data_IF_189780044809
#
_entry.id   IF_189780044809
#
_cell.length_a   1.000
_cell.length_b   1.000
_cell.length_c   1.000
_cell.angle_alpha   90.00
_cell.angle_beta   90.00
_cell.angle_gamma   90.00
#
_symmetry.space_group_name_H-M   'P 1'
#
loop_
_entity.id
_entity.type
_entity.pdbx_description
1 polymer ?
#
# COMPACT_ATOMS: atom_id res chain seq x y z
N UNK A 1 14.44 14.07 -35.52
CA UNK A 1 14.34 13.21 -34.13
C UNK A 1 13.35 13.64 -33.60
N UNK A 2 12.04 12.58 -33.21
CA UNK A 2 11.15 12.91 -32.50
C UNK A 2 11.02 11.86 -31.57
N UNK A 3 11.12 12.38 -30.29
CA UNK A 3 10.35 11.18 -29.03
C UNK A 3 8.91 11.59 -29.19
N UNK A 4 8.65 10.37 -29.35
CA UNK A 4 7.78 9.63 -29.43
C UNK A 4 7.22 10.09 -27.76
N UNK A 5 6.12 10.91 -27.63
CA UNK A 5 5.30 10.93 -26.30
C UNK A 5 5.06 9.13 -26.01
N UNK A 6 5.40 8.79 -24.65
CA UNK A 6 5.52 7.49 -24.29
C UNK A 6 3.47 7.22 -23.77
N UNK A 7 3.06 6.56 -24.09
CA UNK A 7 1.70 6.55 -23.66
C UNK A 7 1.33 6.82 -22.34
N UNK A 8 1.33 7.95 -21.60
CA UNK A 8 0.83 7.80 -19.93
C UNK A 8 0.29 6.62 -19.75
N UNK A 9 1.10 5.73 -19.35
CA UNK A 9 0.43 4.35 -19.18
C UNK A 9 -0.66 4.62 -17.96
N UNK A 10 -1.94 3.94 -17.63
CA UNK A 10 -2.51 3.91 -16.90
C UNK A 10 -2.53 2.89 -16.27
N UNK A 11 -1.55 3.23 -14.53
CA UNK A 11 -1.23 2.32 -13.36
C UNK A 11 -1.89 1.29 -13.71
N UNK A 12 -1.46 -0.11 -13.24
CA UNK A 12 -1.89 -1.18 -13.49
C UNK A 12 -2.92 -1.42 -12.30
N UNK A 13 -2.21 -1.34 -11.25
CA UNK A 13 -3.27 -0.99 -10.20
C UNK A 13 -3.03 0.10 -8.89
N UNK A 14 -3.85 0.48 -7.91
CA UNK A 14 -3.75 1.91 -6.99
C UNK A 14 -2.85 0.36 -5.47
N UNK A 15 -1.94 0.87 -5.52
CA UNK A 15 -0.97 0.40 -4.33
C UNK A 15 -1.27 1.00 -2.82
N UNK A 16 -1.58 0.82 -1.72
CA UNK A 16 -1.62 1.45 -0.53
C UNK A 16 -0.12 0.85 0.41
N UNK A 17 0.54 1.54 0.44
CA UNK A 17 2.11 1.04 1.57
C UNK A 17 1.56 1.42 3.11
N UNK A 18 1.16 1.10 4.02
CA UNK A 18 1.50 1.26 5.33
C UNK A 18 1.93 0.51 6.75
N UNK A 19 2.96 1.60 6.83
CA UNK A 19 4.23 1.23 7.64
C UNK A 19 4.56 2.52 8.90
N UNK A 20 5.49 2.22 9.45
CA UNK A 20 5.54 3.46 10.53
C UNK A 20 6.88 3.39 10.36
N UNK A 21 8.02 3.13 9.86
CA UNK A 21 9.15 2.80 9.51
C UNK A 21 8.93 3.36 7.73
N UNK A 22 9.56 4.53 7.74
CA UNK A 22 9.56 5.46 6.53
C UNK A 22 10.87 4.82 5.64
N UNK A 23 11.69 4.13 6.26
CA UNK A 23 12.56 3.62 5.52
C UNK A 23 11.61 2.32 4.45
N UNK A 24 11.01 1.43 5.36
CA UNK A 24 10.27 0.15 4.43
C UNK A 24 9.38 0.99 3.56
N UNK A 25 8.67 1.80 3.81
CA UNK A 25 7.75 2.62 3.30
C UNK A 25 8.50 3.39 2.06
N UNK A 26 9.37 3.11 1.73
CA UNK A 26 10.46 4.43 1.16
C UNK A 26 10.69 3.23 0.10
N UNK A 27 11.44 2.26 0.42
CA UNK A 27 11.87 1.32 -0.55
C UNK A 27 10.92 0.38 -1.34
N UNK A 28 9.69 0.31 -0.60
CA UNK A 28 8.36 -0.33 -1.08
C UNK A 28 8.16 0.63 -2.46
N UNK A 29 7.85 1.97 -1.82
CA UNK A 29 6.92 2.75 -2.74
C UNK A 29 7.98 3.09 -4.02
N UNK A 30 9.79 3.32 -4.23
CA UNK A 30 10.40 2.66 -5.22
C UNK A 30 10.05 1.21 -5.68
N UNK A 31 10.05 0.49 -5.25
CA UNK A 31 10.34 -0.51 -6.05
C UNK A 31 8.84 -1.18 -6.86
N UNK A 32 7.77 -0.81 -6.11
CA UNK A 32 6.11 -0.51 -6.88
C UNK A 32 6.08 0.21 -7.91
N UNK A 33 6.78 1.58 -7.67
CA UNK A 33 6.23 2.51 -8.87
C UNK A 33 7.51 2.54 -10.12
N UNK A 34 8.35 1.58 -9.53
CA UNK A 34 9.13 0.90 -10.77
C UNK A 34 8.46 0.23 -11.83
N UNK A 35 7.58 -0.57 -10.82
CA UNK A 35 6.43 -1.85 -11.48
C UNK A 35 5.88 -0.83 -12.51
N UNK A 36 5.09 0.21 -12.23
CA UNK A 36 4.04 0.80 -13.11
C UNK A 36 3.24 0.77 -11.97
N UNK A 37 3.06 0.32 -10.63
CA UNK A 37 1.95 0.73 -9.71
C UNK A 37 2.04 2.29 -9.63
N UNK A 38 0.75 3.23 -9.34
CA UNK A 38 0.26 4.07 -8.19
C UNK A 38 0.31 3.71 -6.69
N UNK A 39 1.44 4.41 -6.43
CA UNK A 39 1.47 3.75 -4.60
C UNK A 39 1.16 5.31 -3.97
N UNK A 40 0.54 4.63 -2.85
CA UNK A 40 0.28 5.69 -2.02
C UNK A 40 0.59 5.07 -0.50
N UNK A 41 0.65 6.37 0.51
CA UNK A 41 1.57 5.73 1.80
C UNK A 41 0.46 6.13 2.70
N UNK A 42 0.58 5.51 4.07
CA UNK A 42 0.16 5.71 5.39
C UNK A 42 1.44 5.26 6.64
N UNK A 43 1.99 6.38 7.33
CA UNK A 43 2.68 5.86 8.34
C UNK A 43 1.58 5.25 9.31
N UNK A 44 0.23 5.31 10.07
CA UNK A 44 -0.53 4.59 11.13
C UNK A 44 -1.99 4.58 10.41
N UNK A 45 -2.22 3.72 11.21
CA UNK A 45 -3.64 3.16 10.48
C UNK A 45 -4.95 3.97 10.56
N UNK A 46 -5.22 4.95 11.33
CA UNK A 46 -6.22 5.92 11.14
C UNK A 46 -5.67 6.62 9.40
N UNK A 47 -4.58 6.96 9.24
CA UNK A 47 -4.17 7.73 7.81
C UNK A 47 -4.76 6.57 6.88
N UNK A 48 -4.57 5.14 6.82
CA UNK A 48 -4.08 4.16 6.08
C UNK A 48 -5.78 4.12 5.85
N UNK A 49 -6.67 3.84 6.82
CA UNK A 49 -8.26 3.97 6.46
C UNK A 49 -8.17 5.11 5.35
N UNK A 50 -8.67 6.60 6.07
CA UNK A 50 -8.53 7.94 5.15
C UNK A 50 -8.07 7.90 3.67
N UNK A 51 -7.08 6.83 3.40
CA UNK A 51 -6.33 7.11 2.32
C UNK A 51 -7.11 5.61 1.59
N UNK A 52 -7.78 4.88 2.42
CA UNK A 52 -8.15 3.65 1.31
C UNK A 52 -9.49 4.06 1.30
N UNK A 53 -10.21 4.78 1.75
CA UNK A 53 -11.59 5.46 1.75
C UNK A 53 -11.47 6.42 0.45
N UNK A 54 -10.46 7.49 0.50
CA UNK A 54 -9.84 8.44 -0.76
C UNK A 54 -9.73 8.04 -2.05
N UNK A 55 -8.80 6.98 -1.77
CA UNK A 55 -8.22 6.65 -3.44
C UNK A 55 -8.70 5.14 -3.94
N UNK A 56 -9.25 4.25 -2.88
CA UNK A 56 -9.80 3.06 -3.12
C UNK A 56 -8.57 1.96 -3.96
N UNK A 57 -7.86 1.77 -3.50
CA UNK A 57 -6.76 0.89 -3.97
C UNK A 57 -7.24 -0.72 -3.98
N UNK A 58 -6.65 -1.21 -5.05
CA UNK A 58 -6.65 -2.24 -5.09
C UNK A 58 -5.99 -3.73 -4.74
N UNK A 59 -5.20 -2.91 -3.82
CA UNK A 59 -4.08 -3.65 -2.99
C UNK A 59 -4.15 -2.93 -2.08
N UNK A 60 -3.56 -3.62 -0.83
CA UNK A 60 -3.11 -3.10 0.79
C UNK A 60 -2.09 -3.67 0.99
N UNK A 61 -0.11 -3.20 1.43
CA UNK A 61 0.68 -3.65 2.07
C UNK A 61 0.37 -2.98 3.43
N UNK A 62 -0.07 -4.18 4.39
CA UNK A 62 0.06 -3.75 5.86
C UNK A 62 0.63 -4.06 6.71
N UNK A 63 1.62 -3.41 7.50
CA UNK A 63 2.89 -3.91 8.28
C UNK A 63 1.48 -4.10 9.72
N UNK A 64 2.23 -5.33 10.53
CA UNK A 64 1.53 -6.30 11.23
C UNK A 64 1.68 -5.68 12.51
N UNK A 65 3.12 -5.18 12.57
CA UNK A 65 3.89 -5.13 13.93
C UNK A 65 3.98 -3.17 14.06
N UNK A 66 3.13 -2.77 13.76
CA UNK A 66 3.10 -1.35 14.42
C UNK A 66 3.36 -1.43 15.74
N UNK A 67 3.94 -0.28 16.10
CA UNK A 67 3.63 -0.01 17.96
C UNK A 67 2.81 0.49 18.28
N UNK A 68 1.48 0.47 19.29
CA UNK A 68 0.71 1.77 19.50
C UNK A 68 -0.25 1.13 18.31
N UNK A 69 -0.80 0.61 17.31
CA UNK A 69 -1.74 0.19 16.57
C UNK A 69 -1.96 -0.54 16.37
N UNK A 70 -3.39 -1.74 15.98
CA UNK A 70 -3.68 -2.62 15.88
C UNK A 70 -3.53 -3.01 14.14
N UNK A 71 -2.68 -3.23 13.61
CA UNK A 71 -2.41 -3.46 11.69
C UNK A 71 -3.87 -4.23 12.00
N UNK A 72 -4.08 -5.92 12.92
CA UNK A 72 -5.25 -6.28 12.40
C UNK A 72 -6.66 -5.35 12.71
N UNK A 73 -6.54 -4.56 13.33
CA UNK A 73 -8.01 -3.59 13.23
C UNK A 73 -8.04 -2.63 12.02
N UNK A 74 -7.42 -2.43 11.55
CA UNK A 74 -7.07 -1.61 10.03
C UNK A 74 -7.46 -2.75 9.35
N UNK A 75 -7.15 -3.57 8.99
CA UNK A 75 -7.39 -4.79 8.26
C UNK A 75 -9.09 -5.28 8.17
N UNK A 76 -9.49 -5.74 9.53
CA UNK A 76 -11.21 -5.88 9.66
C UNK A 76 -11.82 -4.52 9.65
N UNK A 77 -11.26 -3.65 9.74
CA UNK A 77 -12.05 -2.10 8.69
C UNK A 77 -11.96 -1.88 7.17
N UNK A 78 -10.77 -2.85 6.52
CA UNK A 78 -11.30 -2.77 5.42
C UNK A 78 -11.86 -3.90 4.66
N UNK A 79 -11.45 -5.27 5.21
CA UNK A 79 -12.14 -5.84 5.12
C UNK A 79 -13.94 -5.99 5.56
N UNK A 80 -14.15 -5.21 5.83
CA UNK A 80 -15.59 -4.60 6.10
C UNK A 80 -16.00 -3.70 5.09
N UNK A 81 -15.13 -2.68 4.42
CA UNK A 81 -16.01 -2.11 3.00
C UNK A 81 -15.11 -3.71 1.97
N UNK A 82 -16.24 -3.69 1.39
CA UNK A 82 -16.20 -4.91 0.88
C UNK A 82 -15.73 -4.72 -0.53
N UNK A 83 -14.31 -3.85 -1.00
CA UNK A 83 -13.82 -3.59 -1.79
C UNK A 83 -12.14 -3.80 -1.96
N UNK A 84 -11.50 -4.30 -1.04
CA UNK A 84 -10.25 -4.23 -0.82
C UNK A 84 -9.68 -5.54 -0.77
N UNK A 85 -8.93 -5.60 -1.60
CA UNK A 85 -7.70 -7.12 -1.56
C UNK A 85 -6.74 -7.03 -0.55
N UNK A 86 -6.35 -7.38 0.57
CA UNK A 86 -5.33 -7.30 1.63
C UNK A 86 -4.16 -8.52 1.11
N UNK A 87 -3.14 -7.85 0.96
CA UNK A 87 -1.88 -8.75 0.60
C UNK A 87 -0.95 -8.40 1.96
N UNK A 88 -1.15 -9.90 2.48
CA UNK A 88 0.12 -10.07 3.81
C UNK A 88 0.99 -10.08 3.21
N UNK A 89 1.92 -9.36 3.97
CA UNK A 89 3.69 -9.59 4.34
C UNK A 89 3.69 -11.03 4.81
N UNK A 90 4.33 -11.84 4.15
CA UNK A 90 4.70 -12.97 5.00
C UNK A 90 5.67 -12.57 5.94
N UNK A 91 5.41 -12.90 6.83
CA UNK A 91 6.46 -13.33 8.29
C UNK A 91 7.40 -13.99 7.94
N UNK A 92 8.56 -13.97 8.37
CA UNK A 92 9.54 -14.15 8.81
C UNK A 92 9.52 -15.35 8.67
N UNK A 93 9.76 -16.92 8.41
CA UNK A 93 9.64 -17.96 9.19
C UNK A 93 11.14 -17.91 9.77
N UNK A 94 10.87 -17.71 11.28
CA UNK A 94 11.85 -17.75 11.92
C UNK A 94 12.08 -19.48 12.52
N UNK A 95 13.06 -20.02 12.36
CA UNK A 95 13.93 -21.71 12.36
C UNK A 95 13.01 -22.18 13.91
#
# INVERSE_FOLDING_TARGET
>A
MAMAALPESVPEARVLVVDDETNIVELLSVSLKFQGFEVHTASNGPAALDKAREIRPDAVILDVMMPGMDGFGVLRRLRADTQHTVVRPALPVQP
#
